data_IF_461144511121
#
_entry.id   IF_461144511121
#
_cell.length_a   1.000
_cell.length_b   1.000
_cell.length_c   1.000
_cell.angle_alpha   90.00
_cell.angle_beta   90.00
_cell.angle_gamma   90.00
#
_symmetry.space_group_name_H-M   'P 1'
#
loop_
_entity.id
_entity.type
_entity.pdbx_description
1 polymer ?
#
# COMPACT_ATOMS: atom_id res chain seq x y z
N UNK A 1 -2.89 13.21 -22.17
CA UNK A 1 -3.35 12.13 -22.59
C UNK A 1 -5.04 12.26 -21.29
N UNK A 2 -6.05 11.78 -22.07
CA UNK A 2 -7.12 11.69 -20.90
C UNK A 2 -7.76 9.85 -20.86
N UNK A 3 -8.52 9.72 -19.87
CA UNK A 3 -8.70 7.87 -19.82
C UNK A 3 -10.34 8.22 -19.70
N UNK A 4 -11.07 7.94 -20.48
CA UNK A 4 -12.23 7.88 -20.66
C UNK A 4 -13.22 7.02 -19.75
N UNK A 5 -14.23 7.53 -19.02
CA UNK A 5 -14.87 6.69 -18.12
C UNK A 5 -13.60 5.84 -16.77
N UNK A 6 -12.84 6.81 -16.47
CA UNK A 6 -11.84 6.59 -15.25
C UNK A 6 -13.12 6.54 -14.07
N UNK A 7 -12.80 5.04 -13.27
CA UNK A 7 -13.57 5.38 -12.52
C UNK A 7 -12.45 5.70 -11.19
N UNK A 8 -12.23 6.81 -10.19
CA UNK A 8 -11.48 7.27 -9.21
C UNK A 8 -11.87 6.29 -8.19
N UNK A 9 -10.78 5.37 -7.73
CA UNK A 9 -10.48 5.30 -6.31
C UNK A 9 -10.28 6.16 -5.66
N UNK A 10 -10.66 6.59 -4.11
CA UNK A 10 -10.67 7.57 -3.02
C UNK A 10 -9.89 6.72 -1.69
N UNK A 11 -8.46 6.81 -1.74
CA UNK A 11 -8.15 6.29 -0.23
C UNK A 11 -7.80 7.46 0.83
N UNK A 12 -7.39 6.97 2.14
CA UNK A 12 -6.13 7.90 3.01
C UNK A 12 -5.13 7.99 1.92
N UNK A 13 -4.56 6.92 2.00
CA UNK A 13 -2.91 6.46 1.71
C UNK A 13 -3.08 6.90 0.24
N UNK A 14 -1.88 7.43 -0.04
CA UNK A 14 -1.00 7.08 -1.60
C UNK A 14 -0.70 6.24 -2.42
N UNK A 15 -0.20 5.09 -1.75
CA UNK A 15 0.04 3.64 -2.25
C UNK A 15 -1.12 3.00 -2.61
N UNK A 16 -2.20 2.44 -1.66
CA UNK A 16 -3.75 2.45 -1.44
C UNK A 16 -4.32 2.79 -2.76
N UNK A 17 -3.69 4.25 -2.59
CA UNK A 17 -4.82 4.64 -3.80
C UNK A 17 -4.76 4.49 -5.06
N UNK A 18 -3.29 4.67 -5.16
CA UNK A 18 -2.70 3.98 -6.61
C UNK A 18 -2.59 3.01 -6.72
N UNK A 19 -2.99 1.73 -5.77
CA UNK A 19 -3.03 0.35 -6.24
C UNK A 19 -4.89 -0.19 -6.80
N UNK A 20 -5.18 0.54 -5.94
CA UNK A 20 -6.72 0.25 -6.08
C UNK A 20 -7.48 1.29 -7.42
N UNK A 21 -6.57 2.26 -7.92
CA UNK A 21 -6.81 2.53 -8.92
C UNK A 21 -6.60 1.75 -10.00
N UNK A 22 -5.01 1.08 -10.07
CA UNK A 22 -4.62 0.59 -11.21
C UNK A 22 -5.44 -1.31 -11.31
N UNK A 23 -5.88 -2.15 -10.00
CA UNK A 23 -6.69 -2.44 -9.78
C UNK A 23 -7.84 -2.79 -10.72
N UNK A 24 -8.91 -1.10 -10.20
CA UNK A 24 -9.84 -0.97 -10.45
C UNK A 24 -9.94 -0.81 -12.09
N UNK A 25 -8.68 -0.35 -12.43
CA UNK A 25 -8.90 -0.54 -13.93
C UNK A 25 -9.00 -1.99 -15.07
N UNK A 26 -8.51 -2.49 -14.07
CA UNK A 26 -8.76 -4.59 -14.85
C UNK A 26 -10.00 -5.01 -14.15
N UNK A 27 -10.62 -4.34 -13.76
CA UNK A 27 -11.69 -4.73 -13.34
C UNK A 27 -12.04 -5.71 -11.58
N UNK A 28 -11.00 -5.15 -10.97
CA UNK A 28 -10.72 -5.91 -9.54
C UNK A 28 -11.15 -4.27 -8.45
N UNK A 29 -12.24 -4.90 -8.15
CA UNK A 29 -12.65 -4.01 -7.21
C UNK A 29 -12.55 -4.18 -5.54
N UNK A 30 -11.37 -3.75 -4.90
CA UNK A 30 -11.18 -3.88 -3.58
C UNK A 30 -11.24 -2.71 -2.70
N UNK A 31 -11.91 -2.82 -1.36
CA UNK A 31 -11.53 -1.79 -0.47
C UNK A 31 -10.28 -1.11 0.11
N UNK A 32 -10.08 0.11 0.56
CA UNK A 32 -9.07 0.06 0.92
C UNK A 32 -8.21 -0.61 1.98
N UNK A 33 -8.76 -0.70 3.08
CA UNK A 33 -8.76 -1.49 4.06
C UNK A 33 -8.56 -3.17 3.56
N UNK A 34 -9.27 -3.66 2.84
CA UNK A 34 -8.94 -5.11 1.90
C UNK A 34 -7.37 -4.56 1.32
N UNK A 35 -7.13 -3.44 0.55
CA UNK A 35 -5.63 -3.52 0.19
C UNK A 35 -4.61 -3.01 1.28
N UNK A 36 -4.66 -2.76 2.61
CA UNK A 36 -3.88 -2.51 3.64
C UNK A 36 -3.86 -3.52 3.99
N UNK A 37 -4.72 -4.67 4.13
CA UNK A 37 -5.05 -6.18 4.77
C UNK A 37 -3.77 -6.69 4.12
N UNK A 38 -4.07 -7.05 2.62
CA UNK A 38 -3.29 -8.01 1.46
C UNK A 38 -1.63 -7.17 1.35
N UNK A 39 -1.62 -5.95 1.74
CA UNK A 39 -0.60 -5.13 1.69
C UNK A 39 0.09 -5.85 2.99
N UNK A 40 -0.02 -6.30 4.19
CA UNK A 40 0.05 -6.26 5.42
C UNK A 40 0.74 -4.81 5.81
N UNK A 41 0.00 -3.98 5.57
CA UNK A 41 0.30 -2.89 5.85
C UNK A 41 0.77 -2.28 7.76
N UNK A 42 0.02 -3.26 8.26
CA UNK A 42 0.08 -3.12 9.74
C UNK A 42 1.04 -4.41 10.23
N UNK A 43 2.44 -3.73 10.23
CA UNK A 43 3.81 -4.17 10.16
C UNK A 43 4.54 -3.00 11.41
N UNK A 44 5.65 -3.71 12.42
CA UNK A 44 6.84 -3.43 13.02
C UNK A 44 8.07 -3.33 12.48
N UNK A 45 8.17 -1.47 12.33
CA UNK A 45 9.53 -1.65 11.95
C UNK A 45 10.93 -1.24 12.58
N UNK A 46 11.77 -1.96 13.36
CA UNK A 46 12.66 -1.48 14.38
C UNK A 46 13.81 -1.05 13.51
N UNK A 47 14.20 0.39 13.19
CA UNK A 47 15.53 0.36 12.78
C UNK A 47 16.53 1.38 14.10
N UNK A 48 17.24 0.58 14.04
CA UNK A 48 18.66 0.83 14.92
C UNK A 48 19.84 0.94 14.24
N UNK A 49 20.62 2.38 13.98
CA UNK A 49 21.71 2.79 13.73
C UNK A 49 22.97 3.11 14.96
N UNK A 50 24.04 2.92 14.20
CA UNK A 50 25.27 3.35 15.28
C UNK A 50 25.07 4.58 15.72
N UNK A 51 24.71 5.45 14.81
CA UNK A 51 24.53 6.83 15.02
C UNK A 51 23.46 7.48 15.60
N UNK A 52 22.34 7.27 15.80
CA UNK A 52 20.94 7.14 16.85
C UNK A 52 21.21 6.83 18.08
N UNK A 53 20.62 7.72 19.31
CA UNK A 53 20.71 7.74 20.33
C UNK A 53 19.72 6.71 21.05
N UNK A 54 18.98 6.14 20.31
CA UNK A 54 17.64 5.49 20.27
C UNK A 54 16.80 4.82 19.20
N UNK A 55 16.31 3.43 18.95
CA UNK A 55 16.14 3.05 18.02
C UNK A 55 14.37 3.50 17.65
N UNK A 56 14.26 3.73 16.03
CA UNK A 56 12.95 4.14 15.37
C UNK A 56 12.20 3.03 15.46
N UNK A 57 11.30 3.38 16.07
CA UNK A 57 10.09 2.25 15.66
C UNK A 57 8.98 2.73 14.98
N UNK A 58 8.64 2.23 14.12
CA UNK A 58 7.40 2.60 13.07
C UNK A 58 5.97 1.42 13.09
N UNK A 59 4.85 2.04 12.64
CA UNK A 59 4.26 1.04 12.55
C UNK A 59 3.40 0.55 11.60
N UNK A 60 4.34 0.72 9.97
CA UNK A 60 3.65 0.92 9.38
C UNK A 60 4.96 -0.52 8.47
N UNK A 61 4.32 -1.13 7.15
CA UNK A 61 5.19 -1.78 6.41
C UNK A 61 6.00 -0.13 5.73
N UNK A 62 7.38 -1.06 5.11
CA UNK A 62 7.98 -0.58 4.23
C UNK A 62 7.56 0.23 3.01
N UNK A 63 7.34 1.46 2.35
CA UNK A 63 7.45 1.58 1.10
C UNK A 63 7.28 0.46 0.04
N UNK A 64 6.76 0.47 -1.33
CA UNK A 64 7.39 -0.55 -1.74
C UNK A 64 6.50 -1.80 -1.95
N UNK A 65 6.57 -2.62 -0.49
CA UNK A 65 6.33 -3.55 0.13
C UNK A 65 5.02 -3.88 0.21
N UNK A 66 4.41 -3.11 0.60
CA UNK A 66 2.49 -3.22 0.35
C UNK A 66 2.25 -3.42 -1.30
N UNK A 67 2.50 -2.76 -2.15
CA UNK A 67 2.40 -3.27 -3.44
C UNK A 67 2.79 -4.86 -4.06
N UNK A 68 3.96 -4.93 -3.94
CA UNK A 68 4.45 -6.35 -3.74
C UNK A 68 3.78 -7.35 -2.97
N UNK A 69 3.25 -6.64 -1.89
CA UNK A 69 2.58 -8.06 -0.92
C UNK A 69 1.05 -8.08 -1.56
N UNK A 70 0.52 -6.94 -2.22
CA UNK A 70 -0.89 -7.20 -3.05
C UNK A 70 -0.55 -7.93 -3.95
N UNK A 71 0.21 -7.88 -4.62
CA UNK A 71 0.49 -8.92 -5.85
C UNK A 71 0.92 -10.15 -5.87
N UNK A 72 1.38 -10.69 -4.53
CA UNK A 72 1.61 -11.66 -4.33
C UNK A 72 0.56 -12.61 -3.55
N UNK A 73 -0.48 -11.94 -3.29
CA UNK A 73 -1.55 -12.28 -2.18
C UNK A 73 -2.89 -12.10 -3.40
N UNK A 74 -2.50 -11.73 -4.85
CA UNK A 74 -3.36 -11.66 -6.12
C UNK A 74 -3.28 -12.70 -7.21
N UNK A 75 -1.99 -12.87 -6.93
CA UNK A 75 -1.43 -13.93 -8.13
C UNK A 75 -1.71 -15.50 -7.67
#
# INVERSE_FOLDING_TARGET
MIIKNFKLFKGQHCETTAAGNLLGHIGINLSEPMLFGLGEGLNFIIWNMKTMDFPFIGGRIKTDLLTQNITRHLS
#
